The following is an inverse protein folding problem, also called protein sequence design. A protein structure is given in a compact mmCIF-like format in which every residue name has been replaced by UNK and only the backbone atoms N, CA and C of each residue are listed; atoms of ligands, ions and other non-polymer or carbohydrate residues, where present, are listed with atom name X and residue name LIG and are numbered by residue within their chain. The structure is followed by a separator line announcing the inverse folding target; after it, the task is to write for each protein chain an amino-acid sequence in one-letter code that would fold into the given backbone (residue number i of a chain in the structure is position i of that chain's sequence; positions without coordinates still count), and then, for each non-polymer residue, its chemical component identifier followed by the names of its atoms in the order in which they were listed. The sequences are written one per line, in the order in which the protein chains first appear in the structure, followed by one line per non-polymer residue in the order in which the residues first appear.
data_IF_029898850082
#
_entry.id   IF_029898850082
#
_cell.length_a   1.000
_cell.length_b   1.000
_cell.length_c   1.000
_cell.angle_alpha   90.00
_cell.angle_beta   90.00
_cell.angle_gamma   90.00
#
_symmetry.space_group_name_H-M   'P 1'
#
loop_
_entity.id
_entity.type
_entity.pdbx_description
1 polymer ?
#
# COMPACT_ATOMS: atom_id res chain seq x y z
N UNK A 1 -24.21 -6.17 -23.52
CA UNK A 1 -23.32 -6.65 -22.76
C UNK A 1 -21.91 -5.50 -22.45
N UNK A 2 -22.04 -5.18 -21.32
CA UNK A 2 -21.40 -4.14 -20.70
C UNK A 2 -19.69 -4.60 -20.32
N UNK A 3 -18.99 -4.24 -21.62
CA UNK A 3 -17.30 -4.83 -21.67
C UNK A 3 -17.05 -4.08 -20.05
N UNK A 4 -15.98 -5.25 -19.52
CA UNK A 4 -15.40 -4.93 -18.66
C UNK A 4 -14.35 -4.46 -18.69
N UNK A 5 -13.94 -2.50 -18.06
CA UNK A 5 -13.71 -1.95 -17.93
C UNK A 5 -12.52 -1.81 -17.25
N UNK A 6 -10.92 -1.86 -18.27
CA UNK A 6 -9.46 -2.04 -17.99
C UNK A 6 -9.45 -1.11 -17.04
N UNK A 7 -10.33 0.42 -17.40
CA UNK A 7 -9.46 1.33 -16.27
C UNK A 7 -9.95 1.39 -14.98
N UNK A 8 -10.35 0.47 -14.46
CA UNK A 8 -10.49 0.08 -12.94
C UNK A 8 -9.39 -0.48 -12.52
N UNK A 9 -8.77 -1.72 -13.35
CA UNK A 9 -7.55 -2.34 -13.20
C UNK A 9 -6.32 -1.36 -13.09
N UNK A 10 -6.41 -0.49 -14.50
CA UNK A 10 -5.37 0.24 -14.57
C UNK A 10 -5.10 1.74 -12.95
N UNK A 11 -6.99 2.00 -12.91
CA UNK A 11 -6.68 2.85 -11.38
C UNK A 11 -5.93 2.19 -10.60
N UNK A 12 -5.95 0.83 -9.95
CA UNK A 12 -5.59 0.19 -9.38
C UNK A 12 -4.12 0.15 -9.46
N UNK A 13 -3.34 -0.17 -10.62
CA UNK A 13 -2.08 -0.11 -10.77
C UNK A 13 -1.35 1.22 -10.35
N UNK A 14 -1.90 2.18 -10.74
CA UNK A 14 -1.37 3.53 -10.68
C UNK A 14 -1.48 3.79 -8.93
N UNK A 15 -2.91 3.33 -8.41
CA UNK A 15 -2.75 4.06 -6.57
C UNK A 15 -2.04 2.97 -6.17
N UNK A 16 -1.49 1.53 -6.69
CA UNK A 16 -0.57 0.54 -5.87
C UNK A 16 0.66 0.86 -6.02
N UNK A 17 1.08 1.37 -7.12
CA UNK A 17 2.80 2.62 -7.32
C UNK A 17 2.83 3.90 -6.83
N UNK A 18 1.67 4.59 -6.90
CA UNK A 18 1.71 5.64 -5.99
C UNK A 18 1.98 5.69 -4.53
N UNK A 19 1.65 4.40 -4.05
CA UNK A 19 1.25 4.13 -2.16
C UNK A 19 3.34 3.72 -1.98
N UNK A 20 3.33 2.49 -3.39
CA UNK A 20 4.85 2.35 -2.67
C UNK A 20 5.90 3.44 -2.97
N UNK A 21 5.41 4.01 -3.86
CA UNK A 21 6.35 5.64 -3.96
C UNK A 21 6.21 6.12 -3.17
N UNK A 22 5.26 6.60 -2.38
CA UNK A 22 5.43 7.60 -0.83
C UNK A 22 6.07 6.70 0.23
N UNK A 23 5.67 5.30 0.39
CA UNK A 23 6.08 4.39 1.10
C UNK A 23 7.73 4.59 1.10
N UNK A 24 8.39 4.57 -0.11
CA UNK A 24 9.81 4.53 -0.50
C UNK A 24 10.52 5.74 -0.64
N UNK A 25 9.80 7.06 -0.44
CA UNK A 25 10.07 7.96 -0.16
C UNK A 25 10.13 8.56 1.32
N UNK A 26 10.16 7.46 2.14
CA UNK A 26 9.66 7.44 3.68
C UNK A 26 8.01 8.75 3.76
N UNK A 27 7.46 9.09 3.12
CA UNK A 27 6.33 9.52 3.52
C UNK A 27 5.37 8.77 3.58
N UNK A 28 5.33 8.06 5.09
CA UNK A 28 3.93 7.50 5.28
C UNK A 28 2.81 8.29 5.28
N UNK A 29 2.37 9.58 5.80
CA UNK A 29 1.81 9.78 6.22
C UNK A 29 0.55 10.05 4.60
N UNK A 30 1.55 10.28 3.44
CA UNK A 30 1.04 10.41 1.89
C UNK A 30 0.37 9.03 2.18
N UNK A 31 1.25 7.85 2.32
CA UNK A 31 1.23 6.39 1.50
C UNK A 31 -0.07 5.95 2.35
N UNK A 32 -0.32 6.34 4.01
CA UNK A 32 -1.35 5.68 4.57
C UNK A 32 -2.79 6.76 3.63
N UNK A 33 -2.71 7.94 3.24
CA UNK A 33 -3.84 8.70 2.71
C UNK A 33 -4.60 8.09 1.63
N UNK A 34 -2.97 7.36 0.82
CA UNK A 34 -3.50 6.49 -0.60
C UNK A 34 -3.78 5.20 -0.89
N UNK A 35 -3.34 5.07 0.83
CA UNK A 35 -3.77 3.10 0.94
C UNK A 35 -5.52 3.30 1.00
N UNK A 36 -6.08 4.07 1.91
CA UNK A 36 -7.34 4.12 2.01
C UNK A 36 -7.88 4.43 0.57
N UNK A 37 -7.09 5.62 -0.39
CA UNK A 37 -8.13 5.05 -1.97
C UNK A 37 -8.22 3.71 -2.61
N UNK A 38 -6.85 3.18 -2.41
CA UNK A 38 -6.86 2.00 -3.11
C UNK A 38 -7.42 1.09 -2.34
N UNK A 39 -7.94 0.73 -1.17
CA UNK A 39 -8.93 0.09 -0.17
C UNK A 39 -10.24 0.36 -1.06
N UNK A 40 -10.52 1.67 -1.16
CA UNK A 40 -11.85 1.86 -1.84
C UNK A 40 -11.83 1.41 -3.07
N UNK A 41 -10.86 1.77 -3.92
CA UNK A 41 -10.91 1.01 -5.00
C UNK A 41 -11.12 -0.26 -5.68
N UNK A 42 -10.63 -0.90 -4.62
CA UNK A 42 -10.67 -3.01 -4.64
C UNK A 42 -11.95 -3.13 -4.02
N UNK A 43 -13.01 -2.53 -3.00
CA UNK A 43 -13.91 -2.81 -2.82
C UNK A 43 -14.97 -2.74 -3.98
N UNK A 44 -14.35 -1.67 -4.87
CA UNK A 44 -15.38 -1.30 -6.31
C UNK A 44 -14.86 -2.30 -7.36
N UNK A 45 -13.90 -3.41 -7.48
CA UNK A 45 -13.93 -4.34 -8.45
C UNK A 45 -15.09 -5.02 -8.70
N UNK A 46 -15.13 -5.46 -9.93
CA UNK A 46 -16.45 -6.17 -10.05
C UNK A 46 -15.22 -7.35 -10.29
N UNK A 47 -16.85 -8.78 -9.93
CA UNK A 47 -16.28 -9.96 -9.88
C UNK A 47 -15.61 -10.44 -11.40
N UNK A 48 -14.19 -10.72 -11.21
CA UNK A 48 -13.28 -11.30 -12.35
C UNK A 48 -14.03 -12.47 -13.07
N UNK A 49 -14.79 -12.13 -14.31
CA UNK A 49 -15.13 -13.33 -15.45
C UNK A 49 -14.25 -12.76 -16.78
N UNK A 50 -13.12 -13.90 -16.84
CA UNK A 50 -12.21 -13.63 -18.02
C UNK A 50 -12.61 -14.25 -19.36
N UNK A 51 -14.20 -14.89 -19.45
CA UNK A 51 -14.94 -14.92 -20.48
C UNK A 51 -15.66 -13.72 -21.23
N UNK A 52 -15.91 -12.92 -20.05
CA UNK A 52 -16.12 -11.29 -20.79
C UNK A 52 -15.32 -10.72 -20.80
N UNK A 53 -13.84 -10.64 -21.07
CA UNK A 53 -12.51 -10.16 -20.96
C UNK A 53 -11.88 -10.14 -22.57
N UNK A 54 -12.38 -9.83 -24.02
CA UNK A 54 -11.56 -9.60 -25.21
C UNK A 54 -10.38 -10.42 -24.85
N UNK A 55 -10.34 -11.49 -25.93
CA UNK A 55 -8.94 -12.18 -25.29
C UNK A 55 -7.62 -11.33 -25.66
N UNK A 56 -7.45 -10.64 -26.87
CA UNK A 56 -6.47 -9.55 -27.15
C UNK A 56 -6.44 -8.65 -25.85
N UNK A 57 -7.02 -8.60 -24.61
CA UNK A 57 -6.89 -7.64 -23.60
C UNK A 57 -6.44 -8.31 -22.30
N UNK A 58 -6.44 -9.87 -22.20
CA UNK A 58 -6.18 -10.59 -21.43
C UNK A 58 -5.22 -10.86 -20.69
N UNK A 59 -4.05 -10.45 -21.59
CA UNK A 59 -2.48 -10.14 -21.66
C UNK A 59 -2.24 -9.25 -20.48
N UNK A 60 -2.80 -7.92 -20.98
CA UNK A 60 -2.97 -6.89 -20.37
C UNK A 60 -3.42 -6.28 -18.70
N UNK A 61 -4.72 -7.29 -18.55
CA UNK A 61 -5.23 -7.36 -17.55
C UNK A 61 -4.00 -8.11 -16.56
N UNK A 62 -3.59 -9.12 -16.90
CA UNK A 62 -2.89 -10.32 -16.15
C UNK A 62 -1.23 -9.32 -15.71
N UNK A 63 -1.20 -8.53 -16.85
CA UNK A 63 0.09 -8.00 -16.49
C UNK A 63 -0.18 -6.56 -15.14
N UNK A 64 -1.16 -5.95 -15.49
CA UNK A 64 -1.45 -4.93 -14.37
C UNK A 64 -1.90 -6.05 -13.41
N UNK A 65 -2.77 -6.81 -13.35
CA UNK A 65 -2.60 -7.12 -11.90
C UNK A 65 -0.96 -7.97 -10.97
N UNK A 66 -0.69 -8.20 -12.02
CA UNK A 66 0.96 -8.81 -12.15
C UNK A 66 1.60 -8.18 -11.33
N UNK A 67 1.51 -6.57 -11.65
CA UNK A 67 2.04 -5.08 -11.23
C UNK A 67 1.64 -4.96 -9.88
N UNK A 68 0.39 -4.57 -9.79
CA UNK A 68 -0.24 -4.54 -8.33
C UNK A 68 -0.02 -5.48 -7.16
N UNK A 69 0.55 -6.61 -8.06
CA UNK A 69 0.70 -7.65 -6.50
C UNK A 69 2.14 -7.82 -6.22
N UNK A 70 2.72 -7.06 -7.34
CA UNK A 70 4.05 -7.02 -6.65
C UNK A 70 4.21 -5.83 -5.93
N UNK A 71 3.84 -4.63 -6.20
CA UNK A 71 3.65 -3.64 -5.58
C UNK A 71 3.10 -3.89 -4.00
N UNK A 72 2.19 -4.75 -4.05
CA UNK A 72 2.17 -5.44 -2.21
C UNK A 72 2.88 -5.85 -1.88
N UNK A 73 3.87 -6.74 -2.59
CA UNK A 73 4.73 -7.62 -2.20
C UNK A 73 5.93 -6.66 -1.22
N UNK A 74 5.91 -5.73 -1.98
CA UNK A 74 7.12 -5.02 -1.75
C UNK A 74 6.40 -3.56 -0.42
N UNK A 75 5.30 -3.50 -0.90
CA UNK A 75 4.89 -2.51 0.06
C UNK A 75 4.76 -3.18 1.75
N UNK A 76 4.27 -4.67 1.94
CA UNK A 76 4.27 -5.14 3.14
C UNK A 76 5.89 -5.51 3.77
N UNK A 77 7.09 -5.62 2.90
CA UNK A 77 8.14 -5.84 3.32
C UNK A 77 8.82 -4.29 3.57
N UNK A 78 8.16 -3.26 3.49
CA UNK A 78 8.08 -1.70 3.98
C UNK A 78 7.62 -1.38 5.11
N UNK A 79 6.19 -2.12 5.74
CA UNK A 79 5.66 -1.64 6.26
C UNK A 79 6.11 -2.91 7.99
N UNK A 80 6.72 -4.09 7.32
CA UNK A 80 7.51 -4.70 8.62
C UNK A 80 8.36 -4.10 9.23
N UNK A 81 9.38 -3.44 8.18
CA UNK A 81 10.51 -2.46 8.45
C UNK A 81 10.71 -1.00 9.21
N UNK A 82 9.22 -0.83 8.65
CA UNK A 82 8.70 0.73 9.24
C UNK A 82 8.43 0.28 10.93
N UNK A 83 7.03 -0.45 11.22
CA UNK A 83 6.72 -1.41 12.32
C UNK A 83 7.73 -2.03 13.17
N UNK A 84 8.83 -2.02 13.05
CA UNK A 84 10.42 -2.81 13.56
C UNK A 84 11.12 -1.35 14.03
N UNK A 85 11.33 -0.55 13.03
CA UNK A 85 11.97 0.95 13.62
C UNK A 85 10.77 1.80 14.61
N UNK A 86 9.67 1.83 14.47
CA UNK A 86 9.07 2.38 15.08
C UNK A 86 8.43 1.83 16.79
N UNK A 87 9.00 0.09 16.86
CA UNK A 87 8.66 0.22 18.10
C UNK A 87 9.96 0.56 19.21
N UNK A 88 11.15 0.04 18.22
CA UNK A 88 12.79 0.25 18.93
C UNK A 88 12.74 2.34 19.30
N UNK A 89 12.10 2.43 18.49
CA UNK A 89 11.97 4.21 18.90
C UNK A 89 11.13 4.68 19.84
N UNK A 90 9.91 4.21 19.74
CA UNK A 90 9.20 4.41 20.98
C UNK A 90 9.56 3.75 22.37
N UNK A 91 10.13 2.50 22.25
CA UNK A 91 11.05 1.81 23.28
C UNK A 91 12.35 2.86 23.93
N UNK A 92 12.78 3.49 23.17
CA UNK A 92 13.77 4.59 23.03
C UNK A 92 13.33 5.76 23.92
N UNK A 93 12.11 6.39 23.30
CA UNK A 93 11.41 7.45 23.82
C UNK A 93 11.03 7.47 25.27
N UNK A 94 10.56 6.11 25.65
CA UNK A 94 10.08 5.73 27.07
C UNK A 94 11.45 5.36 27.37
N UNK A 95 12.31 4.87 27.31
CA UNK A 95 14.16 5.13 28.32
C UNK A 95 14.26 6.18 28.43
N UNK A 96 14.55 7.07 27.72
CA UNK A 96 14.94 8.63 27.59
C UNK A 96 13.68 9.51 28.96
N UNK A 97 12.48 9.19 28.30
CA UNK A 97 11.41 9.98 29.60
C UNK A 97 11.63 9.67 31.48
N UNK A 98 11.87 8.22 31.17
CA UNK A 98 12.62 7.59 32.44
C UNK A 98 13.63 7.94 33.09
N UNK A 99 14.66 8.42 32.38
CA UNK A 99 15.95 9.07 32.86
C UNK A 99 15.45 10.52 33.01
N UNK A 100 14.73 10.93 32.37
CA UNK A 100 14.79 12.51 32.07
C UNK A 100 13.66 12.48 34.16
N UNK A 101 12.94 12.09 33.94
CA UNK A 101 12.40 11.77 35.57
C UNK A 101 12.96 11.21 36.60
N UNK A 102 14.19 10.44 36.58
CA UNK A 102 15.12 9.99 37.70
C UNK A 102 15.26 10.94 38.25
N UNK A 103 16.16 11.96 37.32
CA UNK A 103 17.31 13.00 36.78
C UNK A 103 16.79 14.58 37.34
N UNK A 104 15.82 15.04 36.49
CA UNK A 104 15.39 16.39 36.56
C UNK A 104 14.16 16.93 37.04
N UNK A 105 13.67 15.70 37.63
CA UNK A 105 11.88 16.06 38.43
C UNK A 105 12.22 15.86 39.68
N UNK A 106 12.76 15.49 40.37
CA UNK A 106 13.05 15.45 41.97
C UNK A 106 14.17 17.04 42.40
#
# INVERSE_FOLDING_TARGET
MEKPDLAVYQQLCQLSNEVLLAAEEEDWDKSLLIQQQLHDAYQKLPALDLNLIPEESRDDLLALLGRVNDNLKRLDALYIERRAFLAEFLQGASNLHKVNKAYFSG
#
